data_IF_061039591289
#
_entry.id   IF_061039591289
#
_cell.length_a   1.000
_cell.length_b   1.000
_cell.length_c   1.000
_cell.angle_alpha   90.00
_cell.angle_beta   90.00
_cell.angle_gamma   90.00
#
_symmetry.space_group_name_H-M   'P 1'
#
loop_
_entity.id
_entity.type
_entity.pdbx_description
1 polymer ?
#
# COMPACT_ATOMS: atom_id res chain seq x y z
N UNK A 1 -0.16 -24.61 -34.47
CA UNK A 1 -0.79 -23.35 -34.50
C UNK A 1 -1.20 -23.25 -32.75
N UNK A 2 -0.10 -22.90 -31.87
CA UNK A 2 0.26 -22.61 -30.45
C UNK A 2 -1.24 -22.27 -29.79
N UNK A 3 -1.34 -23.68 -28.44
CA UNK A 3 -2.55 -23.28 -27.66
C UNK A 3 -2.43 -21.89 -27.03
N UNK A 4 -3.22 -20.97 -27.58
CA UNK A 4 -3.60 -19.80 -26.57
C UNK A 4 -4.48 -20.46 -25.40
N UNK A 5 -3.37 -20.66 -24.16
CA UNK A 5 -4.52 -20.69 -23.14
C UNK A 5 -4.98 -19.77 -22.88
N UNK A 6 -6.26 -19.97 -22.96
CA UNK A 6 -7.20 -19.11 -22.40
C UNK A 6 -7.07 -18.59 -21.04
N UNK A 7 -7.24 -17.55 -20.60
CA UNK A 7 -7.18 -17.10 -19.28
C UNK A 7 -8.64 -17.10 -18.55
N UNK A 8 -9.00 -17.99 -17.89
CA UNK A 8 -10.42 -18.48 -17.14
C UNK A 8 -10.55 -17.05 -16.13
N UNK A 9 -11.74 -16.70 -15.64
CA UNK A 9 -12.34 -15.82 -14.94
C UNK A 9 -11.56 -15.94 -13.68
N UNK A 10 -11.50 -17.00 -13.15
CA UNK A 10 -11.20 -17.28 -11.61
C UNK A 10 -9.81 -16.62 -11.67
N UNK A 11 -8.83 -17.17 -13.00
CA UNK A 11 -7.68 -16.93 -13.20
C UNK A 11 -7.44 -15.48 -13.04
N UNK A 12 -8.10 -14.60 -13.72
CA UNK A 12 -8.13 -13.03 -14.00
C UNK A 12 -8.19 -12.41 -12.86
N UNK A 13 -9.60 -12.90 -11.71
CA UNK A 13 -9.74 -12.59 -10.97
C UNK A 13 -8.85 -12.90 -9.80
N UNK A 14 -7.88 -13.99 -9.32
CA UNK A 14 -7.07 -14.12 -8.60
C UNK A 14 -5.58 -13.00 -9.00
N UNK A 15 -6.32 -12.73 -10.10
CA UNK A 15 -4.41 -11.65 -11.27
C UNK A 15 -4.70 -10.75 -10.61
N UNK A 16 -6.20 -10.11 -10.86
CA UNK A 16 -6.37 -8.57 -9.89
C UNK A 16 -6.01 -8.62 -8.46
N UNK A 17 -6.71 -9.55 -7.41
CA UNK A 17 -6.64 -9.43 -6.09
C UNK A 17 -5.14 -10.01 -5.43
N UNK A 18 -3.95 -10.69 -6.33
CA UNK A 18 -2.55 -10.21 -5.82
C UNK A 18 -2.13 -8.53 -6.53
N UNK A 19 -2.48 -8.22 -7.61
CA UNK A 19 -1.67 -6.93 -7.82
C UNK A 19 -2.49 -6.19 -7.08
N UNK A 20 -3.62 -6.29 -6.54
CA UNK A 20 -4.30 -5.20 -5.85
C UNK A 20 -3.56 -5.65 -4.08
N UNK A 21 -3.45 -6.57 -3.63
CA UNK A 21 -3.35 -6.54 -2.28
C UNK A 21 -1.44 -6.69 -1.86
N UNK A 22 -0.90 -6.26 -2.96
CA UNK A 22 1.02 -5.71 -2.92
C UNK A 22 1.60 -6.98 -2.86
N UNK A 23 1.56 -8.08 -3.14
CA UNK A 23 2.21 -9.24 -3.22
C UNK A 23 3.51 -9.28 -4.64
N UNK A 24 4.28 -9.49 -4.16
CA UNK A 24 5.72 -9.33 -4.84
C UNK A 24 5.63 -10.61 -6.01
N UNK A 25 6.61 -10.29 -6.83
CA UNK A 25 6.04 -10.76 -8.06
C UNK A 25 6.55 -12.55 -8.05
N UNK A 26 7.50 -12.82 -7.07
CA UNK A 26 7.44 -13.98 -6.70
C UNK A 26 6.45 -15.17 -6.42
N UNK A 27 5.98 -13.90 -5.12
CA UNK A 27 4.24 -14.87 -4.79
C UNK A 27 3.64 -15.15 -5.92
N UNK A 28 3.32 -14.12 -6.81
CA UNK A 28 2.64 -14.21 -7.65
C UNK A 28 2.67 -15.72 -8.86
N UNK A 29 3.97 -15.36 -9.12
CA UNK A 29 4.28 -15.94 -10.16
C UNK A 29 4.00 -17.85 -9.42
N UNK A 30 4.30 -18.04 -8.01
CA UNK A 30 3.67 -19.04 -6.64
C UNK A 30 2.74 -19.66 -7.41
N UNK A 31 1.63 -18.53 -6.78
CA UNK A 31 0.42 -18.67 -7.50
C UNK A 31 -0.29 -19.45 -8.18
N UNK A 32 0.65 -18.94 -9.78
CA UNK A 32 0.25 -19.34 -11.14
C UNK A 32 1.13 -20.33 -11.43
N UNK A 33 1.51 -21.78 -11.07
CA UNK A 33 2.46 -22.13 -11.89
C UNK A 33 2.37 -23.15 -12.85
N UNK A 34 1.13 -23.17 -13.52
CA UNK A 34 0.68 -23.22 -14.87
C UNK A 34 1.15 -22.21 -15.49
N UNK A 35 1.88 -20.98 -15.65
CA UNK A 35 1.65 -19.77 -16.12
C UNK A 35 3.22 -19.27 -16.10
N UNK A 36 3.71 -18.97 -17.33
CA UNK A 36 4.84 -18.47 -17.30
C UNK A 36 4.87 -16.90 -16.81
N UNK A 37 5.84 -16.52 -16.11
CA UNK A 37 6.45 -14.97 -15.67
C UNK A 37 5.93 -13.65 -17.26
N UNK A 38 6.08 -14.30 -18.14
CA UNK A 38 5.85 -13.62 -19.03
C UNK A 38 4.17 -13.67 -19.28
N UNK A 39 3.72 -14.37 -19.57
CA UNK A 39 2.04 -14.95 -19.57
C UNK A 39 1.45 -14.24 -18.46
N UNK A 40 1.88 -13.78 -17.00
CA UNK A 40 1.23 -13.01 -15.91
C UNK A 40 1.81 -12.02 -16.24
N UNK A 41 2.69 -11.26 -17.14
CA UNK A 41 3.53 -9.32 -17.20
C UNK A 41 2.36 -8.93 -18.44
N UNK A 42 1.64 -10.19 -19.47
CA UNK A 42 1.22 -9.33 -20.96
C UNK A 42 -0.49 -9.49 -20.11
N UNK A 43 -0.72 -10.65 -19.16
CA UNK A 43 -2.06 -10.44 -18.85
C UNK A 43 -2.49 -9.37 -17.91
N UNK A 44 -1.33 -9.50 -16.96
CA UNK A 44 -1.80 -7.86 -16.25
C UNK A 44 -1.82 -6.24 -17.04
N UNK A 45 -0.91 -6.20 -18.01
CA UNK A 45 -0.50 -5.34 -18.70
C UNK A 45 -1.74 -5.09 -19.67
N UNK A 46 -2.57 -6.48 -20.56
CA UNK A 46 -3.85 -6.13 -20.78
C UNK A 46 -5.16 -5.50 -20.30
N UNK A 47 -5.02 -6.12 -18.77
CA UNK A 47 -5.95 -5.73 -17.72
C UNK A 47 -5.71 -4.50 -17.00
N UNK A 48 -4.84 -3.89 -17.33
CA UNK A 48 -4.07 -2.44 -16.85
C UNK A 48 -3.63 -2.56 -15.18
N UNK A 49 -3.07 -3.58 -14.95
CA UNK A 49 -3.18 -3.69 -13.92
C UNK A 49 -1.28 -3.35 -13.98
N UNK A 50 -1.19 -2.16 -13.50
CA UNK A 50 0.42 -1.36 -13.04
C UNK A 50 0.72 -1.95 -11.55
N UNK A 51 1.86 -2.14 -11.36
CA UNK A 51 2.48 -2.40 -10.39
C UNK A 51 2.98 -1.00 -10.21
N UNK A 52 2.72 0.05 -9.40
CA UNK A 52 3.44 1.01 -9.53
C UNK A 52 4.97 0.48 -8.36
N UNK A 53 6.06 0.51 -8.94
CA UNK A 53 7.46 0.34 -8.24
C UNK A 53 7.17 0.87 -6.66
N UNK A 54 6.54 -0.30 -6.22
CA UNK A 54 5.89 0.25 -4.48
C UNK A 54 7.98 0.81 -3.88
N UNK A 55 7.83 1.73 -3.41
CA UNK A 55 7.51 2.75 -2.87
C UNK A 55 8.63 2.01 -1.58
N UNK A 56 9.81 1.08 -1.67
CA UNK A 56 10.89 0.71 -0.40
C UNK A 56 11.42 1.94 -0.99
N UNK A 57 11.54 3.20 -2.01
CA UNK A 57 12.54 3.99 -1.61
C UNK A 57 11.25 5.43 -1.39
N UNK A 58 10.22 5.09 -1.41
CA UNK A 58 9.13 6.91 -0.80
C UNK A 58 8.67 6.25 0.60
N UNK A 59 9.06 5.24 0.94
CA UNK A 59 8.79 5.13 2.67
C UNK A 59 9.61 5.37 2.98
N UNK A 60 11.14 5.64 2.79
CA UNK A 60 12.40 5.98 3.58
C UNK A 60 11.98 7.52 3.62
N UNK A 61 11.42 8.32 3.42
CA UNK A 61 11.25 9.88 3.51
C UNK A 61 9.99 10.13 4.17
N UNK A 62 9.97 10.27 5.64
CA UNK A 62 8.84 11.32 6.52
C UNK A 62 7.58 10.44 6.26
N UNK A 63 6.90 9.83 6.92
CA UNK A 63 5.89 9.29 7.49
C UNK A 63 4.67 10.10 8.03
N UNK A 64 5.53 11.23 8.57
CA UNK A 64 5.21 12.64 9.87
C UNK A 64 5.25 13.66 8.62
N UNK A 65 4.21 14.72 8.91
CA UNK A 65 4.73 16.21 8.42
C UNK A 65 3.64 17.05 9.31
N UNK A 66 4.56 17.96 9.94
CA UNK A 66 4.86 18.79 10.90
C UNK A 66 3.72 20.14 10.15
N UNK A 67 2.32 20.45 10.76
CA UNK A 67 1.92 21.41 10.24
C UNK A 67 1.69 22.68 11.60
N UNK A 68 2.57 23.58 11.10
CA UNK A 68 2.44 24.50 12.13
C UNK A 68 1.89 25.78 11.47
N UNK A 69 0.93 26.77 12.28
CA UNK A 69 -0.23 27.65 11.69
C UNK A 69 0.65 28.82 11.80
N UNK A 70 1.69 28.73 12.17
CA UNK A 70 3.24 30.43 12.16
C UNK A 70 2.84 30.85 13.67
N UNK A 71 1.59 30.50 14.49
CA UNK A 71 0.95 31.28 16.04
C UNK A 71 2.04 30.76 16.45
N UNK A 72 2.57 29.82 16.84
CA UNK A 72 3.41 28.74 18.76
C UNK A 72 2.30 28.22 19.12
N UNK A 73 0.75 27.62 18.48
CA UNK A 73 0.10 26.86 18.99
C UNK A 73 -0.01 25.92 18.22
N UNK A 74 -0.49 24.65 18.81
CA UNK A 74 -0.72 23.63 18.63
C UNK A 74 0.10 22.52 17.50
N UNK A 75 1.15 22.23 17.74
CA UNK A 75 1.47 21.35 16.27
C UNK A 75 0.55 20.10 16.05
N UNK A 76 0.00 20.16 14.71
CA UNK A 76 -1.36 19.52 13.90
C UNK A 76 -0.06 18.03 13.39
N UNK A 77 -0.24 16.80 13.33
CA UNK A 77 0.92 16.56 12.56
C UNK A 77 0.04 15.47 11.49
N UNK A 78 0.28 15.61 10.42
CA UNK A 78 -0.29 14.19 9.43
C UNK A 78 0.79 13.39 9.06
N UNK A 79 -0.02 12.14 9.38
CA UNK A 79 0.73 10.52 9.70
C UNK A 79 0.32 10.13 8.30
N UNK A 80 1.14 9.28 7.64
CA UNK A 80 0.93 8.11 6.58
C UNK A 80 0.66 6.65 7.31
N UNK A 81 -0.04 5.92 7.17
CA UNK A 81 -0.88 4.91 7.41
C UNK A 81 0.09 3.91 6.66
N UNK A 82 1.29 3.20 7.75
CA UNK A 82 2.13 1.62 7.03
C UNK A 82 1.19 1.08 6.41
N UNK A 83 -0.23 0.35 6.82
CA UNK A 83 -0.74 -0.38 6.35
C UNK A 83 -1.45 0.12 5.35
N UNK A 84 -2.16 0.65 5.15
CA UNK A 84 -3.41 0.96 3.73
C UNK A 84 -2.99 2.14 2.94
N UNK A 85 -2.00 3.22 3.57
CA UNK A 85 -1.32 4.40 2.91
C UNK A 85 -2.25 5.75 3.01
N UNK A 86 -3.19 5.47 3.95
CA UNK A 86 -3.87 6.58 4.47
C UNK A 86 -3.39 7.80 4.87
N UNK A 87 -3.66 9.12 4.54
CA UNK A 87 -3.14 10.16 5.03
C UNK A 87 -4.15 10.12 6.98
N UNK A 88 -3.79 10.84 7.98
CA UNK A 88 -4.40 10.68 9.27
C UNK A 88 -4.00 11.71 10.06
N UNK A 89 -4.82 12.66 10.11
CA UNK A 89 -4.34 13.75 11.27
C UNK A 89 -4.31 13.53 12.30
N UNK A 90 -3.62 14.22 13.02
CA UNK A 90 -3.87 14.11 14.50
C UNK A 90 -3.15 15.25 15.08
N UNK A 91 -4.06 15.95 16.21
CA UNK A 91 -3.92 17.14 16.69
C UNK A 91 -3.25 16.60 18.14
N UNK A 92 -2.40 17.39 18.28
CA UNK A 92 -1.49 17.41 19.90
C UNK A 92 -1.88 17.93 20.80
N UNK A 93 -3.17 18.92 21.03
CA UNK A 93 -3.73 19.76 21.98
C UNK A 93 -3.90 19.05 23.42
N UNK A 94 -3.40 18.43 23.46
CA UNK A 94 -2.85 17.41 25.01
C UNK A 94 -1.82 16.82 25.54
N UNK A 95 -1.81 16.95 26.49
CA UNK A 95 -0.26 16.72 27.21
C UNK A 95 -0.36 15.23 26.95
N UNK A 96 0.96 14.86 26.33
CA UNK A 96 1.00 13.43 25.49
C UNK A 96 1.36 11.71 26.26
N UNK A 97 0.34 12.08 27.03
CA UNK A 97 0.64 10.26 27.73
C UNK A 97 0.09 9.25 26.50
N UNK A 98 -0.77 9.96 25.34
CA UNK A 98 -1.34 8.32 24.63
C UNK A 98 -0.49 9.28 22.90
N UNK A 99 0.93 8.20 23.02
CA UNK A 99 1.41 8.49 21.65
C UNK A 99 1.21 7.97 20.22
N UNK A 100 -0.46 7.08 20.76
CA UNK A 100 -0.83 5.79 19.46
C UNK A 100 -2.08 6.73 19.13
N UNK A 101 -1.61 6.44 17.25
CA UNK A 101 -2.77 6.58 16.65
C UNK A 101 -3.02 5.17 16.33
N UNK A 102 -4.76 5.23 16.02
CA UNK A 102 -5.30 4.24 15.30
C UNK A 102 -5.75 4.53 13.93
N UNK A 103 -5.52 3.96 12.50
CA UNK A 103 -5.93 3.85 11.08
C UNK A 103 -7.40 3.71 11.36
N UNK A 104 -8.19 4.27 10.83
CA UNK A 104 -9.90 4.49 11.00
C UNK A 104 -9.92 3.26 9.36
N UNK A 105 -9.00 3.40 8.86
CA UNK A 105 -9.31 2.76 7.39
C UNK A 105 -8.69 1.13 7.69
N UNK A 106 -7.28 0.73 8.56
CA UNK A 106 -7.17 -0.63 8.46
C UNK A 106 -6.49 -0.95 9.88
N UNK A 107 -7.07 -0.04 10.88
CA UNK A 107 -7.26 -0.34 11.79
C UNK A 107 -5.48 -0.35 12.45
N UNK A 108 -4.75 -0.17 11.71
CA UNK A 108 -3.33 -0.65 11.68
C UNK A 108 -2.58 0.63 13.25
N UNK A 109 -2.07 0.40 14.00
CA UNK A 109 -2.07 1.30 15.49
C UNK A 109 -0.43 1.69 14.82
N UNK A 110 -0.29 3.24 14.49
CA UNK A 110 0.85 3.72 14.41
C UNK A 110 1.74 4.28 16.05
N UNK A 111 3.01 4.51 16.89
CA UNK A 111 3.10 5.04 18.06
C UNK A 111 4.69 5.84 17.04
N UNK A 112 4.19 7.03 17.85
CA UNK A 112 5.49 7.85 17.19
C UNK A 112 6.05 8.44 18.56
N UNK A 113 7.36 8.39 18.38
CA UNK A 113 8.39 9.18 19.58
C UNK A 113 8.28 10.57 19.39
N UNK A 114 8.32 11.43 20.37
CA UNK A 114 8.37 13.13 20.19
C UNK A 114 9.66 13.19 20.05
#
# INVERSE_FOLDING_TARGET
>A
MSRRSLWTEEETEKLRSLYISGSSFEEIEYEFSARSSNAIRQKASRLGLRRHATLASINSFQNVLRISDGNGGAEDLIFRCSGCGSWIHANLNGGAEDRTIVCRQCQTILRYAA
#
